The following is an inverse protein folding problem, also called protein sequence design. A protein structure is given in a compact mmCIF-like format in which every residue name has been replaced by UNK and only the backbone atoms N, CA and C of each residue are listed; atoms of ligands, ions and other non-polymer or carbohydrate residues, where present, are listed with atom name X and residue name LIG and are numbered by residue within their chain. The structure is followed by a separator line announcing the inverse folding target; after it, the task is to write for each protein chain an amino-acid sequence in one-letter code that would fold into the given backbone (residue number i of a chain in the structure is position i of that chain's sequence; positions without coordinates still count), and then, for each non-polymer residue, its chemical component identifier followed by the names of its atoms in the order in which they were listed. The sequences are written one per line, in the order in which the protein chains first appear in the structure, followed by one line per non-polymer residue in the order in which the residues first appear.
data_IF_173072877413
#
_entry.id   IF_173072877413
#
_cell.length_a   1.000
_cell.length_b   1.000
_cell.length_c   1.000
_cell.angle_alpha   90.00
_cell.angle_beta   90.00
_cell.angle_gamma   90.00
#
_symmetry.space_group_name_H-M   'P 1'
#
loop_
_entity.id
_entity.type
_entity.pdbx_description
1 polymer ?
#
# COMPACT_ATOMS: atom_id res chain seq x y z
N UNK A 1 18.70 -9.37 -5.46
CA UNK A 1 18.98 -8.06 -4.61
C UNK A 1 18.20 -6.88 -5.25
N UNK A 2 17.29 -6.18 -4.89
CA UNK A 2 17.43 -4.74 -5.48
C UNK A 2 18.14 -4.08 -5.25
N UNK A 3 19.01 -3.16 -5.87
CA UNK A 3 20.30 -2.49 -5.65
C UNK A 3 19.72 -1.09 -5.67
N UNK A 4 18.38 -0.42 -5.51
CA UNK A 4 17.80 0.72 -4.85
C UNK A 4 16.79 0.62 -4.63
N UNK A 5 16.52 0.25 -3.14
CA UNK A 5 15.23 0.36 -2.93
C UNK A 5 14.68 1.60 -2.67
N UNK A 6 13.64 2.63 -2.66
CA UNK A 6 13.12 3.48 -1.70
C UNK A 6 12.67 3.76 -0.82
N UNK A 7 13.19 4.65 0.03
CA UNK A 7 12.83 4.55 1.29
C UNK A 7 11.11 4.01 1.72
N UNK A 8 10.43 4.66 0.81
CA UNK A 8 8.82 3.86 1.15
C UNK A 8 8.82 2.29 0.84
N UNK A 9 9.56 1.82 -0.27
CA UNK A 9 10.02 0.33 -0.52
C UNK A 9 10.65 -0.89 1.12
N UNK A 10 11.60 0.20 1.65
CA UNK A 10 12.36 -0.15 3.05
C UNK A 10 10.88 -0.19 4.05
N UNK A 11 10.41 0.76 4.41
CA UNK A 11 9.15 0.99 5.10
C UNK A 11 8.44 -0.31 5.10
N UNK A 12 8.04 -0.67 3.50
CA UNK A 12 6.69 -1.79 3.09
C UNK A 12 7.19 -2.91 3.80
N UNK A 13 8.64 -3.23 3.56
CA UNK A 13 9.31 -4.60 3.96
C UNK A 13 9.04 -4.51 5.38
N UNK A 14 8.76 -3.48 6.34
CA UNK A 14 8.15 -3.60 7.79
C UNK A 14 6.87 -4.07 7.92
N UNK A 15 5.99 -4.13 7.17
CA UNK A 15 4.68 -4.93 7.44
C UNK A 15 4.94 -6.31 6.91
N UNK A 16 4.26 -7.39 7.64
CA UNK A 16 4.07 -8.66 7.41
C UNK A 16 3.08 -8.94 6.48
N UNK A 17 3.45 -9.19 4.80
CA UNK A 17 2.37 -9.09 4.09
C UNK A 17 1.53 -10.34 4.44
N UNK A 18 1.95 -11.59 5.09
CA UNK A 18 1.04 -12.90 5.02
C UNK A 18 0.18 -12.28 6.24
N UNK A 19 0.93 -11.76 7.68
CA UNK A 19 -0.34 -11.89 8.72
C UNK A 19 -1.21 -10.40 7.90
N UNK A 20 -1.10 -9.71 7.43
CA UNK A 20 -1.91 -8.26 7.08
C UNK A 20 -2.87 -8.89 5.97
N UNK A 21 -2.72 -10.77 5.17
CA UNK A 21 -3.98 -10.86 4.28
C UNK A 21 -4.18 -12.23 4.96
N UNK A 22 -4.01 -12.64 6.25
CA UNK A 22 -4.97 -13.45 6.75
C UNK A 22 -5.69 -12.19 8.20
N UNK A 23 -5.42 -11.38 8.40
CA UNK A 23 -6.23 -10.27 8.99
C UNK A 23 -7.68 -9.67 8.29
N UNK A 24 -7.28 -9.78 6.65
CA UNK A 24 -7.92 -9.24 5.74
C UNK A 24 -9.05 -10.26 5.41
N UNK A 25 -8.82 -12.15 5.48
CA UNK A 25 -9.43 -12.89 4.77
C UNK A 25 -10.17 -13.27 6.64
N UNK A 26 -9.75 -12.72 7.60
CA UNK A 26 -10.47 -13.55 8.87
C UNK A 26 -11.45 -12.23 9.01
N UNK A 27 -11.00 -10.81 8.38
CA UNK A 27 -12.41 -9.81 8.53
C UNK A 27 -13.10 -9.90 7.51
N UNK A 28 -13.13 -10.86 6.57
CA UNK A 28 -13.85 -10.33 5.46
C UNK A 28 -13.59 -9.14 4.65
N UNK A 29 -12.65 -8.48 4.59
CA UNK A 29 -13.01 -6.93 4.49
C UNK A 29 -12.90 -6.65 2.70
N UNK A 30 -12.33 -7.69 2.39
CA UNK A 30 -12.31 -7.64 0.44
C UNK A 30 -13.93 -8.02 0.53
N UNK A 31 -14.44 -8.71 0.80
CA UNK A 31 -15.70 -9.10 0.53
C UNK A 31 -16.98 -8.14 -0.68
N UNK A 32 -16.98 -7.05 -0.58
CA UNK A 32 -17.39 -5.81 -1.23
C UNK A 32 -16.47 -4.81 -1.82
N UNK A 33 -15.03 -5.44 -1.91
CA UNK A 33 -14.25 -4.35 -2.96
C UNK A 33 -14.44 -4.32 -4.21
N UNK A 34 -14.82 -2.78 -4.33
CA UNK A 34 -14.90 -2.43 -5.96
C UNK A 34 -13.63 -1.94 -6.37
N UNK A 35 -12.68 -2.75 -6.85
CA UNK A 35 -11.32 -1.88 -7.61
C UNK A 35 -9.95 -2.47 -6.97
N UNK A 36 -9.95 -2.01 -5.80
CA UNK A 36 -8.34 -1.80 -5.36
C UNK A 36 -8.67 -3.25 -3.81
N UNK A 37 -7.67 -3.82 -4.19
CA UNK A 37 -7.43 -4.67 -2.60
C UNK A 37 -7.10 -4.33 -1.52
N UNK A 38 -7.64 -4.77 -0.16
CA UNK A 38 -6.87 -3.98 0.83
C UNK A 38 -5.60 -3.77 1.39
N UNK A 39 -4.84 -4.73 0.56
CA UNK A 39 -3.28 -4.02 0.40
C UNK A 39 -2.94 -3.00 -0.12
N UNK A 40 -3.55 -2.79 -1.75
CA UNK A 40 -3.56 -1.86 -2.56
C UNK A 40 -4.03 -0.62 -2.18
N UNK A 41 -4.93 -0.24 -1.24
CA UNK A 41 -5.82 0.60 -0.50
C UNK A 41 -4.59 0.90 0.27
N UNK A 42 -3.95 0.04 1.67
CA UNK A 42 -3.11 0.30 2.57
C UNK A 42 -1.66 1.13 2.07
N UNK A 43 -1.42 0.41 0.83
CA UNK A 43 -0.29 0.94 0.45
C UNK A 43 -0.19 2.54 0.03
N UNK A 44 -0.97 2.83 -0.46
CA UNK A 44 -1.64 4.36 -1.54
C UNK A 44 -1.69 5.23 0.03
N UNK A 45 -2.75 4.77 1.07
CA UNK A 45 -3.05 5.18 2.34
C UNK A 45 -1.43 5.30 2.91
N UNK A 46 -0.57 4.93 3.12
CA UNK A 46 0.58 5.00 3.27
C UNK A 46 1.20 5.96 2.81
N UNK A 47 1.54 5.96 1.28
CA UNK A 47 2.22 6.70 -0.04
C UNK A 47 1.48 8.24 0.51
N UNK A 48 0.25 8.50 0.72
CA UNK A 48 -0.26 9.26 1.13
C UNK A 48 -0.11 10.32 1.99
N UNK A 49 -0.08 9.32 3.41
CA UNK A 49 0.62 10.02 4.73
C UNK A 49 1.79 10.55 4.82
N UNK A 50 3.04 9.51 4.47
CA UNK A 50 4.23 9.70 4.02
C UNK A 50 4.99 10.73 3.38
N UNK A 51 3.95 10.93 1.87
CA UNK A 51 4.23 11.83 1.01
C UNK A 51 3.60 13.39 1.42
N UNK A 52 2.86 13.81 2.08
CA UNK A 52 1.74 14.40 2.07
C UNK A 52 0.94 14.45 0.48
N UNK A 53 0.67 13.50 0.05
CA UNK A 53 0.03 13.71 -0.63
C UNK A 53 -1.43 14.29 -0.63
N UNK A 54 -1.22 15.40 -1.64
CA UNK A 54 -3.15 16.12 -1.14
C UNK A 54 -4.25 15.55 -2.26
N UNK A 55 -3.69 15.19 -3.19
CA UNK A 55 -4.60 14.39 -4.31
C UNK A 55 -4.53 13.11 -4.60
N UNK A 56 -6.05 12.24 -5.31
CA UNK A 56 -5.47 10.68 -5.81
C UNK A 56 -4.75 10.74 -7.36
N UNK A 57 -4.34 11.93 -8.05
CA UNK A 57 -3.38 11.95 -8.46
C UNK A 57 -2.07 11.96 -8.40
N UNK A 58 -1.51 12.74 -7.38
CA UNK A 58 -0.29 12.63 -6.78
C UNK A 58 -0.15 10.95 -5.95
N UNK A 59 -1.12 10.53 -5.57
CA UNK A 59 -0.89 9.31 -4.92
C UNK A 59 -0.89 8.06 -6.55
N UNK A 60 -1.44 8.61 -7.21
CA UNK A 60 -1.52 7.16 -8.23
C UNK A 60 -0.36 7.34 -8.76
N UNK A 61 0.10 8.80 -9.38
CA UNK A 61 1.16 9.26 -10.17
C UNK A 61 2.42 9.10 -8.92
N UNK A 62 2.52 8.84 -7.88
CA UNK A 62 4.15 8.90 -7.42
C UNK A 62 4.06 7.26 -6.51
N UNK A 63 2.87 6.61 -6.83
CA UNK A 63 3.21 4.85 -7.00
C UNK A 63 3.68 4.39 -7.77
N UNK A 64 3.60 4.96 -9.00
CA UNK A 64 4.20 4.34 -10.41
C UNK A 64 5.54 4.92 -10.29
N UNK A 65 5.91 5.46 -9.61
CA UNK A 65 7.55 5.68 -9.62
C UNK A 65 8.23 5.36 -8.46
N UNK A 66 7.49 4.71 -7.47
CA UNK A 66 8.15 3.73 -7.07
C UNK A 66 8.23 2.13 -7.45
#
# INVERSE_FOLDING_TARGET
MQRFSSIFSQLLQLFPRLEFQSAVTATKAERHMRGFTCWGQFVRMLFCQLGRAHSLREITNGLRSC
#
